data_IF_634021858870
#
_entry.id   IF_634021858870
#
_cell.length_a   1.000
_cell.length_b   1.000
_cell.length_c   1.000
_cell.angle_alpha   90.00
_cell.angle_beta   90.00
_cell.angle_gamma   90.00
#
_symmetry.space_group_name_H-M   'P 1'
#
loop_
_entity.id
_entity.type
_entity.pdbx_description
1 polymer ?
#
# COMPACT_ATOMS: atom_id res chain seq x y z
N UNK A 1 -5.77 -3.84 15.97
CA UNK A 1 -4.46 -3.48 16.34
C UNK A 1 -3.70 -2.91 15.49
N UNK A 2 -3.32 -1.93 15.05
CA UNK A 2 -2.00 -1.99 14.11
C UNK A 2 -1.21 -1.75 14.49
N UNK A 3 -0.01 -2.44 14.46
CA UNK A 3 0.85 -2.88 15.33
C UNK A 3 2.14 -2.25 14.13
N UNK A 4 2.03 -1.06 14.00
CA UNK A 4 2.91 -0.44 12.61
C UNK A 4 4.59 -0.62 12.67
N UNK A 5 4.93 -0.48 13.83
CA UNK A 5 6.68 -0.99 14.23
C UNK A 5 7.35 -2.56 13.50
N UNK A 6 5.80 -3.52 13.53
CA UNK A 6 5.77 -4.79 13.20
C UNK A 6 5.76 -5.52 11.54
N UNK A 7 5.65 -3.60 10.63
CA UNK A 7 6.16 -4.09 9.34
C UNK A 7 7.28 -4.76 9.15
N UNK A 8 7.07 -5.45 7.92
CA UNK A 8 8.43 -6.43 7.84
C UNK A 8 9.35 -5.45 7.14
N UNK A 9 9.13 -4.19 6.38
CA UNK A 9 10.01 -3.19 5.39
C UNK A 9 10.79 -2.93 6.93
N UNK A 10 10.31 -2.35 7.75
CA UNK A 10 10.79 -1.54 9.02
C UNK A 10 12.03 -2.48 10.06
N UNK A 11 11.18 -3.54 10.41
CA UNK A 11 12.25 -4.46 10.71
C UNK A 11 13.28 -4.97 9.58
N UNK A 12 13.20 -4.93 8.62
CA UNK A 12 14.71 -5.50 7.52
C UNK A 12 15.68 -4.32 7.84
N UNK A 13 15.39 -3.29 8.08
CA UNK A 13 16.51 -2.10 7.90
C UNK A 13 16.97 -2.04 9.51
N UNK A 14 16.37 -2.61 10.65
CA UNK A 14 17.01 -2.41 11.64
C UNK A 14 18.38 -3.45 12.30
N UNK A 15 19.11 -2.54 11.75
CA UNK A 15 20.76 -3.82 12.52
C UNK A 15 20.68 -4.15 13.47
N UNK A 16 20.33 -5.31 13.87
CA UNK A 16 20.91 -5.67 15.21
C UNK A 16 21.88 -6.48 15.76
N UNK A 17 22.75 -6.31 16.61
CA UNK A 17 24.04 -7.22 16.56
C UNK A 17 24.70 -7.88 18.13
N UNK A 18 25.09 -8.41 18.22
CA UNK A 18 25.09 -8.99 19.15
C UNK A 18 26.99 -8.73 20.22
N UNK A 19 27.10 -8.01 20.95
CA UNK A 19 28.40 -7.59 21.91
C UNK A 19 29.26 -8.92 22.30
N UNK A 20 30.17 -8.63 22.87
CA UNK A 20 31.39 -9.84 23.06
C UNK A 20 30.51 -10.01 24.30
N UNK A 21 29.83 -9.68 25.02
CA UNK A 21 29.30 -9.88 26.37
C UNK A 21 27.94 -10.63 25.88
N UNK A 22 27.20 -10.99 24.89
CA UNK A 22 26.09 -11.69 24.76
C UNK A 22 25.11 -10.46 24.92
N UNK A 23 25.19 -9.13 24.95
CA UNK A 23 23.86 -8.18 24.84
C UNK A 23 23.91 -7.69 23.42
N UNK A 24 22.18 -7.90 23.27
CA UNK A 24 21.65 -7.16 21.88
C UNK A 24 21.39 -6.01 21.55
N UNK A 25 22.35 -5.05 20.64
CA UNK A 25 22.34 -3.86 20.45
C UNK A 25 21.72 -3.31 18.75
N UNK A 26 20.98 -2.31 18.79
CA UNK A 26 20.29 -2.04 17.65
C UNK A 26 20.44 -0.72 17.17
N UNK A 27 20.33 -0.72 16.23
CA UNK A 27 20.36 0.77 15.19
C UNK A 27 19.92 1.05 14.10
N UNK A 28 19.02 2.14 13.87
CA UNK A 28 18.52 2.30 12.55
C UNK A 28 19.19 2.52 11.06
N UNK A 29 20.09 3.03 11.57
CA UNK A 29 21.54 3.37 10.41
C UNK A 29 22.73 2.66 10.32
N UNK A 30 23.18 2.49 9.05
CA UNK A 30 24.95 1.67 9.74
C UNK A 30 25.95 2.30 10.28
N UNK A 31 25.70 3.57 9.93
CA UNK A 31 26.41 4.82 10.70
C UNK A 31 26.84 4.89 11.68
N UNK A 32 25.21 4.65 12.72
CA UNK A 32 25.38 5.00 14.28
C UNK A 32 25.84 3.87 14.67
N UNK A 33 26.34 4.53 15.86
CA UNK A 33 26.69 3.40 17.47
C UNK A 33 25.60 2.79 17.69
N UNK A 34 25.95 1.37 17.55
CA UNK A 34 24.61 0.91 18.40
C UNK A 34 24.47 0.84 19.50
N UNK A 35 23.15 0.93 19.94
CA UNK A 35 22.60 0.79 21.30
C UNK A 35 22.37 -0.27 22.01
N UNK A 36 21.90 -0.50 23.58
CA UNK A 36 21.47 -1.87 24.15
C UNK A 36 19.97 -1.45 23.58
N UNK A 37 19.73 -2.64 23.10
CA UNK A 37 18.67 -3.04 22.66
C UNK A 37 17.08 -3.53 24.02
N UNK A 38 16.80 -2.63 24.35
CA UNK A 38 16.33 -2.71 25.64
C UNK A 38 14.65 -1.64 24.80
N UNK A 39 13.26 -2.03 24.86
CA UNK A 39 12.30 -2.09 24.55
C UNK A 39 11.96 -0.74 24.18
N UNK A 40 12.21 0.44 24.98
CA UNK A 40 11.97 1.77 24.47
C UNK A 40 13.14 2.40 22.84
N UNK A 41 14.62 1.69 23.81
CA UNK A 41 15.47 1.74 22.64
C UNK A 41 15.29 0.91 21.44
N UNK A 42 14.39 0.07 21.06
CA UNK A 42 14.03 -1.02 20.10
C UNK A 42 13.27 -0.17 18.87
N UNK A 43 12.11 0.39 19.98
CA UNK A 43 11.39 1.69 19.54
C UNK A 43 11.45 2.83 18.73
N UNK A 44 12.97 3.37 20.05
CA UNK A 44 13.21 4.53 18.97
C UNK A 44 13.74 4.42 17.92
N UNK A 45 14.37 3.16 17.11
CA UNK A 45 15.17 2.84 16.09
C UNK A 45 14.39 2.80 15.37
N UNK A 46 13.51 2.20 15.44
CA UNK A 46 12.02 1.67 14.63
C UNK A 46 11.69 3.28 13.88
N UNK A 47 11.07 4.04 14.70
CA UNK A 47 11.00 5.54 14.69
C UNK A 47 11.63 5.96 13.81
N UNK A 48 13.27 5.93 14.37
CA UNK A 48 14.03 6.30 13.24
C UNK A 48 14.05 5.83 12.24
N UNK A 49 13.97 4.70 11.70
CA UNK A 49 13.74 3.93 10.06
C UNK A 49 12.19 4.23 9.33
N UNK A 50 11.11 4.37 10.10
CA UNK A 50 9.95 5.39 9.53
C UNK A 50 10.46 6.57 9.25
N UNK A 51 10.55 7.39 9.66
CA UNK A 51 11.23 8.68 9.75
C UNK A 51 11.67 8.91 8.67
N UNK A 52 12.86 8.23 8.12
CA UNK A 52 13.66 7.73 7.14
C UNK A 52 12.49 7.50 5.79
N UNK A 53 12.28 6.30 6.23
CA UNK A 53 11.49 5.11 4.77
C UNK A 53 10.12 5.65 4.52
N UNK A 54 9.66 6.30 5.45
CA UNK A 54 8.01 6.41 5.40
C UNK A 54 7.63 7.79 5.12
N UNK A 55 8.29 8.42 6.07
CA UNK A 55 8.20 9.86 6.42
C UNK A 55 9.10 11.23 5.42
N UNK A 56 10.31 10.26 4.48
CA UNK A 56 11.26 11.03 3.85
C UNK A 56 11.90 11.76 4.34
N UNK A 57 11.96 11.79 5.57
CA UNK A 57 12.57 13.34 6.06
C UNK A 57 14.60 12.58 5.86
N UNK A 58 15.09 13.28 5.53
CA UNK A 58 16.79 13.29 4.98
C UNK A 58 17.42 12.94 6.64
N UNK A 59 18.14 11.72 6.24
CA UNK A 59 19.01 11.37 7.65
C UNK A 59 19.51 12.44 8.43
N UNK A 60 19.99 13.31 7.72
CA UNK A 60 21.19 14.64 8.43
C UNK A 60 19.72 15.52 9.31
N UNK A 61 18.51 15.56 8.69
CA UNK A 61 17.37 16.42 9.80
C UNK A 61 17.00 15.52 10.97
N UNK A 62 17.53 14.09 11.14
CA UNK A 62 16.91 13.32 12.25
C UNK A 62 17.73 13.13 13.21
N UNK A 63 17.87 13.63 13.67
CA UNK A 63 19.10 13.76 15.62
C UNK A 63 18.62 12.99 16.71
N UNK A 64 19.10 12.05 17.31
CA UNK A 64 18.80 11.49 18.86
C UNK A 64 19.40 12.07 19.76
N UNK A 65 18.47 11.06 20.95
CA UNK A 65 19.34 11.74 22.25
C UNK A 65 19.20 13.75 22.62
N UNK A 66 18.77 14.38 21.39
CA UNK A 66 18.82 16.20 21.20
C UNK A 66 18.75 16.88 22.66
N UNK A 67 19.31 17.51 22.72
CA UNK A 67 19.18 18.49 24.23
C UNK A 67 18.56 19.80 23.47
N UNK A 68 17.56 19.70 24.35
CA UNK A 68 16.61 20.87 24.91
C UNK A 68 16.65 21.35 25.78
N UNK A 69 17.11 22.76 25.37
CA UNK A 69 17.30 24.26 26.81
C UNK A 69 16.02 24.14 27.57
N UNK A 70 15.81 23.97 28.47
CA UNK A 70 14.77 23.98 29.44
C UNK A 70 14.84 25.18 30.35
N UNK A 71 14.77 26.55 30.18
CA UNK A 71 15.42 27.71 31.44
C UNK A 71 17.40 27.58 31.20
N UNK A 72 17.31 27.06 32.77
CA UNK A 72 18.75 26.80 33.16
C UNK A 72 19.18 25.15 32.62
N UNK A 73 17.95 24.32 33.13
CA UNK A 73 18.44 23.13 32.60
C UNK A 73 18.02 22.52 30.85
N UNK A 74 19.18 21.32 31.16
CA UNK A 74 19.32 20.47 29.98
C UNK A 74 18.66 19.40 30.14
N UNK A 75 17.75 18.89 28.97
CA UNK A 75 16.97 17.82 28.82
C UNK A 75 17.40 17.37 27.71
N UNK A 76 16.76 15.70 27.95
CA UNK A 76 17.29 15.28 26.06
C UNK A 76 15.95 14.75 25.48
N UNK A 77 15.60 15.18 24.22
CA UNK A 77 14.66 14.06 23.92
C UNK A 77 15.08 12.79 23.16
N UNK A 78 13.94 11.95 22.75
CA UNK A 78 14.63 10.74 22.07
C UNK A 78 14.92 10.99 20.80
N UNK A 79 14.01 11.35 20.16
CA UNK A 79 14.24 12.07 18.58
C UNK A 79 13.71 13.23 18.60
N UNK A 80 14.78 14.06 17.66
CA UNK A 80 14.78 15.52 16.89
C UNK A 80 14.70 15.32 15.47
N UNK A 81 13.83 16.43 14.85
CA UNK A 81 13.74 16.73 13.71
C UNK A 81 14.09 18.23 13.16
N UNK A 82 15.16 18.51 12.27
CA UNK A 82 15.02 20.20 12.30
C UNK A 82 14.36 20.40 11.03
N UNK A 83 14.53 21.68 10.68
CA UNK A 83 13.94 22.52 9.39
C UNK A 83 15.44 21.84 8.95
N UNK A 84 15.43 23.38 7.41
CA UNK A 84 16.54 23.84 6.58
C UNK A 84 17.25 24.77 7.13
N UNK A 85 17.38 25.52 8.12
CA UNK A 85 17.95 26.31 8.83
C UNK A 85 18.66 25.44 10.45
N UNK A 86 18.21 24.48 10.33
CA UNK A 86 18.90 23.92 11.69
C UNK A 86 17.83 24.31 12.67
N UNK A 87 16.34 24.68 12.87
CA UNK A 87 15.65 24.91 13.80
C UNK A 87 14.93 23.72 13.60
N UNK A 88 14.89 23.32 15.53
CA UNK A 88 13.91 22.43 16.10
C UNK A 88 12.52 22.55 15.33
N UNK A 89 11.95 21.39 14.22
CA UNK A 89 10.82 21.17 13.61
C UNK A 89 9.78 20.52 14.38
N UNK A 90 10.49 19.76 14.97
CA UNK A 90 9.08 17.93 15.64
C UNK A 90 9.88 17.57 16.70
N UNK A 91 9.60 17.55 18.10
CA UNK A 91 10.28 16.34 18.64
C UNK A 91 9.46 15.12 19.08
N UNK A 92 9.90 13.91 19.47
CA UNK A 92 9.21 12.97 19.88
C UNK A 92 9.93 12.28 20.70
N UNK A 93 9.07 11.72 21.62
CA UNK A 93 9.16 10.98 22.91
C UNK A 93 8.96 9.51 22.54
N UNK A 94 10.16 8.51 22.90
CA UNK A 94 9.42 7.49 23.34
C UNK A 94 9.29 6.89 24.52
N UNK A 95 7.65 6.30 24.63
CA UNK A 95 7.69 5.59 26.08
C UNK A 95 7.48 4.05 25.87
N UNK A 96 7.16 3.37 27.11
CA UNK A 96 6.26 1.83 27.21
C UNK A 96 5.21 1.95 27.08
N UNK A 97 4.47 3.17 28.29
CA UNK A 97 3.12 3.64 28.23
C UNK A 97 2.84 5.28 28.05
N UNK A 98 1.64 5.60 27.25
CA UNK A 98 1.89 7.04 27.04
C UNK A 98 0.15 7.45 28.33
N UNK A 99 0.64 7.92 28.91
CA UNK A 99 0.08 8.88 30.23
C UNK A 99 -0.21 10.07 30.11
N UNK A 100 -0.87 11.10 30.59
CA UNK A 100 -1.29 12.39 30.90
C UNK A 100 0.46 13.28 30.88
N UNK A 101 1.15 12.54 31.89
CA UNK A 101 2.52 12.84 32.37
C UNK A 101 3.38 13.15 31.34
N UNK A 102 3.11 12.08 30.17
CA UNK A 102 4.17 11.92 29.30
C UNK A 102 3.90 13.23 27.86
N UNK A 103 2.48 13.18 27.94
CA UNK A 103 1.84 14.40 26.77
C UNK A 103 2.76 15.62 27.51
N UNK A 104 2.55 16.05 28.43
CA UNK A 104 2.83 17.25 29.39
C UNK A 104 4.10 17.72 29.38
N UNK A 105 4.90 16.64 29.68
CA UNK A 105 6.20 16.40 29.14
C UNK A 105 6.71 16.45 27.34
N UNK A 106 6.15 16.12 26.76
CA UNK A 106 6.08 16.62 25.15
C UNK A 106 6.41 17.93 24.96
N UNK A 107 4.87 18.13 25.66
CA UNK A 107 4.23 20.07 25.30
C UNK A 107 5.15 20.96 25.60
N UNK A 108 6.12 20.35 27.03
CA UNK A 108 6.83 21.34 27.30
C UNK A 108 7.77 21.32 26.71
N UNK A 109 8.71 20.24 25.94
CA UNK A 109 9.97 20.04 25.24
C UNK A 109 9.30 21.04 23.62
N UNK A 110 8.57 20.90 22.97
CA UNK A 110 7.60 21.55 21.87
C UNK A 110 7.74 22.97 22.74
N UNK A 111 7.49 23.31 23.23
CA UNK A 111 7.24 25.19 23.83
C UNK A 111 8.82 25.59 24.29
N UNK A 112 9.69 25.14 24.87
CA UNK A 112 11.00 25.37 25.15
C UNK A 112 11.61 25.77 24.05
N UNK A 113 12.10 24.48 22.65
CA UNK A 113 12.63 24.54 21.92
C UNK A 113 11.76 25.09 20.69
N UNK A 114 10.64 25.36 20.69
CA UNK A 114 10.01 26.17 19.81
C UNK A 114 9.48 25.04 18.65
N UNK A 115 9.31 23.97 19.00
CA UNK A 115 8.67 22.92 17.75
C UNK A 115 7.41 23.15 17.10
N UNK A 116 7.25 23.01 15.69
CA UNK A 116 5.79 22.91 15.62
C UNK A 116 4.51 21.60 16.13
N UNK A 117 5.58 20.53 15.92
CA UNK A 117 5.20 19.31 15.64
C UNK A 117 5.45 18.75 16.81
N UNK A 118 5.00 17.67 17.26
CA UNK A 118 5.53 16.47 18.88
C UNK A 118 4.60 15.20 18.41
N UNK A 119 5.47 14.32 18.83
CA UNK A 119 4.76 12.98 18.84
C UNK A 119 5.22 12.33 20.10
N UNK A 120 4.05 11.76 20.83
CA UNK A 120 4.54 10.94 21.75
C UNK A 120 3.96 9.02 21.20
N UNK A 121 5.08 8.30 21.23
CA UNK A 121 4.65 7.01 20.74
C UNK A 121 5.41 5.87 21.74
N UNK A 122 4.43 4.66 21.56
CA UNK A 122 4.91 3.45 22.42
C UNK A 122 4.95 2.37 21.59
N UNK A 123 4.77 0.95 21.95
CA UNK A 123 4.56 -0.11 21.36
C UNK A 123 2.98 -0.07 20.81
N UNK A 124 1.60 0.50 21.86
CA UNK A 124 0.96 -0.35 21.37
C UNK A 124 -0.36 1.34 20.59
N UNK A 125 0.54 2.62 21.15
CA UNK A 125 -0.24 4.09 20.59
C UNK A 125 0.72 5.14 19.80
N UNK A 126 0.16 6.07 19.66
CA UNK A 126 1.03 7.29 19.19
C UNK A 126 -0.04 8.40 19.85
N UNK A 127 0.23 9.45 20.17
CA UNK A 127 -0.24 10.44 19.63
C UNK A 127 0.29 11.68 19.41
N UNK A 128 -0.24 12.74 18.07
CA UNK A 128 0.74 13.33 17.68
C UNK A 128 0.09 15.36 17.97
N UNK A 129 0.67 16.13 17.65
CA UNK A 129 0.05 17.25 18.26
C UNK A 129 0.78 18.34 17.51
N UNK A 130 0.30 19.39 17.19
CA UNK A 130 0.33 20.69 16.29
C UNK A 130 0.26 21.66 17.23
N UNK A 131 1.29 22.53 17.56
CA UNK A 131 1.33 23.92 18.53
C UNK A 131 0.81 24.54 17.47
N UNK A 132 -0.40 25.40 17.54
CA UNK A 132 -0.67 26.31 17.33
C UNK A 132 -0.26 27.85 17.43
N UNK A 133 -0.17 29.28 16.66
CA UNK A 133 0.07 30.03 16.61
C UNK A 133 -0.37 30.89 17.85
N UNK A 134 -0.88 30.94 18.65
CA UNK A 134 -1.42 31.49 20.02
C UNK A 134 -0.90 30.11 21.10
N UNK A 135 0.06 29.35 20.88
CA UNK A 135 0.82 28.56 21.98
C UNK A 135 -0.01 27.32 22.22
N UNK A 136 -1.31 26.80 21.84
CA UNK A 136 -2.24 26.01 21.92
C UNK A 136 -1.81 24.62 21.68
N UNK A 137 -2.18 23.41 21.88
CA UNK A 137 -2.01 22.35 20.78
C UNK A 137 -2.83 21.09 20.70
N UNK A 138 -3.56 21.39 19.19
CA UNK A 138 -4.46 20.54 18.74
C UNK A 138 -3.63 19.14 18.54
N UNK A 139 -4.36 18.28 18.88
CA UNK A 139 -4.26 16.71 18.54
C UNK A 139 -4.56 16.61 16.52
N UNK A 140 -3.52 15.53 16.50
CA UNK A 140 -3.00 15.45 14.72
C UNK A 140 -3.78 14.25 14.70
N UNK A 141 -3.98 13.71 13.06
CA UNK A 141 -3.77 12.42 12.80
C UNK A 141 -2.44 11.60 12.81
N UNK A 142 -1.50 12.32 12.46
CA UNK A 142 -0.24 12.07 11.89
C UNK A 142 0.78 13.14 11.76
N UNK A 143 2.31 12.78 11.54
CA UNK A 143 3.21 13.97 11.53
C UNK A 143 3.22 14.20 10.08
N UNK A 144 3.54 15.24 9.79
CA UNK A 144 3.82 15.92 8.44
C UNK A 144 4.70 14.57 7.39
N UNK A 145 4.50 14.60 6.17
CA UNK A 145 5.78 14.06 5.50
C UNK A 145 6.29 15.26 4.70
N UNK A 146 7.97 14.82 4.68
CA UNK A 146 9.20 15.83 4.56
C UNK A 146 8.71 15.51 2.65
N UNK A 147 8.42 16.89 2.07
CA UNK A 147 8.24 17.29 0.87
C UNK A 147 8.86 17.37 -0.46
N UNK A 148 9.74 18.26 0.71
CA UNK A 148 10.91 19.23 -0.20
C UNK A 148 11.11 20.63 0.50
N UNK A 149 11.42 21.55 -0.25
CA UNK A 149 11.86 23.16 0.40
C UNK A 149 9.77 23.61 0.40
N UNK A 150 9.93 23.29 2.37
CA UNK A 150 8.32 24.68 2.53
C UNK A 150 9.29 26.09 2.12
N UNK A 151 8.84 26.50 1.36
CA UNK A 151 9.01 28.18 1.35
C UNK A 151 7.78 29.00 2.68
N UNK A 152 8.66 29.64 3.36
CA UNK A 152 8.42 30.23 4.91
C UNK A 152 6.75 30.65 4.86
N UNK A 153 6.09 30.84 3.76
CA UNK A 153 4.60 31.75 4.24
C UNK A 153 3.46 30.55 4.27
N UNK A 154 3.42 30.17 5.33
CA UNK A 154 1.96 29.62 6.62
C UNK A 154 0.96 29.65 5.61
N UNK A 155 0.64 28.41 4.66
CA UNK A 155 -0.33 27.77 3.61
C UNK A 155 -0.44 26.47 4.62
N UNK A 156 -1.91 27.10 5.23
CA UNK A 156 -2.81 25.67 5.91
C UNK A 156 -3.23 24.27 5.40
N UNK A 157 -2.94 24.23 6.85
CA UNK A 157 -3.02 22.18 6.99
C UNK A 157 -4.43 22.04 7.31
N UNK A 158 -5.00 22.03 5.57
CA UNK A 158 -6.82 22.04 5.74
C UNK A 158 -7.40 20.99 4.39
N UNK A 159 -7.74 19.77 5.16
CA UNK A 159 -8.19 18.60 4.49
C UNK A 159 -8.33 18.82 2.79
N UNK A 160 -7.54 17.63 2.07
CA UNK A 160 -7.52 17.90 0.61
C UNK A 160 -8.76 17.33 0.16
N UNK A 161 -9.51 18.56 0.10
CA UNK A 161 -10.70 18.30 -0.58
C UNK A 161 -10.61 19.06 -2.47
N UNK A 162 -10.29 17.84 -3.52
CA UNK A 162 -10.05 18.29 -4.82
C UNK A 162 -8.67 18.48 -4.78
N UNK A 163 -8.35 17.28 -5.55
CA UNK A 163 -6.63 17.04 -6.13
C UNK A 163 -6.35 17.86 -7.46
N UNK A 164 -5.87 19.08 -7.58
CA UNK A 164 -5.44 19.31 -9.01
C UNK A 164 -4.73 18.89 -9.68
N UNK A 165 -4.73 18.64 -11.01
CA UNK A 165 -3.56 17.99 -11.81
C UNK A 165 -1.85 18.72 -11.56
N UNK A 166 -1.77 19.61 -10.85
CA UNK A 166 -0.57 20.42 -10.27
C UNK A 166 -0.36 19.34 -8.75
N UNK A 167 -0.67 19.19 -8.42
CA UNK A 167 -0.93 18.38 -6.75
C UNK A 167 -0.70 16.75 -7.03
N UNK A 168 -1.08 16.47 -8.09
CA UNK A 168 -1.09 14.61 -8.47
C UNK A 168 0.28 15.09 -9.04
N UNK A 169 0.54 15.60 -9.93
CA UNK A 169 2.04 15.51 -10.53
C UNK A 169 3.05 15.38 -9.33
N UNK A 170 2.92 16.43 -8.27
CA UNK A 170 3.51 16.54 -7.03
C UNK A 170 3.78 15.28 -6.35
N UNK A 171 2.65 14.87 -6.42
CA UNK A 171 2.37 13.46 -5.56
C UNK A 171 3.10 12.13 -6.49
N UNK A 172 2.60 11.94 -7.41
CA UNK A 172 3.44 11.06 -8.30
C UNK A 172 5.01 11.12 -8.06
N UNK A 173 5.24 12.12 -8.37
CA UNK A 173 7.01 11.91 -7.89
C UNK A 173 7.39 11.80 -6.72
N UNK A 174 6.69 12.78 -5.64
CA UNK A 174 6.69 11.80 -4.10
C UNK A 174 6.96 10.35 -3.82
N UNK A 175 5.83 10.02 -4.47
CA UNK A 175 5.32 8.82 -4.36
C UNK A 175 6.44 8.01 -5.37
N UNK A 176 6.76 8.10 -5.81
CA UNK A 176 7.71 7.34 -6.87
C UNK A 176 7.13 6.98 -7.88
N UNK A 177 5.51 6.91 -8.15
CA UNK A 177 4.85 6.76 -9.25
C UNK A 177 4.91 7.43 -10.19
N UNK A 178 5.24 6.71 -11.50
CA UNK A 178 6.00 6.69 -12.89
C UNK A 178 5.00 6.69 -14.33
N UNK A 179 3.58 6.42 -13.60
CA UNK A 179 2.47 6.52 -14.34
C UNK A 179 1.35 5.19 -13.92
N UNK A 180 0.57 5.28 -14.76
CA UNK A 180 -0.38 4.50 -14.85
C UNK A 180 -0.94 3.72 -16.34
N UNK A 181 -1.31 2.80 -16.60
CA UNK A 181 -1.42 2.06 -17.92
C UNK A 181 -2.48 1.13 -17.70
N UNK A 182 -3.92 1.88 -18.64
CA UNK A 182 -4.97 0.04 -18.75
C UNK A 182 -4.97 -0.14 -19.79
N UNK A 183 -4.31 -1.93 -18.95
CA UNK A 183 -4.29 -2.63 -20.26
C UNK A 183 -5.61 -3.66 -20.81
N UNK A 184 -6.45 -3.61 -19.72
CA UNK A 184 -7.91 -3.84 -20.28
C UNK A 184 -9.25 -2.95 -19.79
N UNK A 185 -10.36 -3.40 -20.08
CA UNK A 185 -11.22 -3.35 -19.08
C UNK A 185 -11.64 -3.35 -17.72
N UNK A 186 -10.86 -4.74 -17.43
CA UNK A 186 -10.91 -5.05 -15.57
C UNK A 186 -9.21 -5.09 -15.47
N UNK A 187 -8.41 -4.65 -16.18
CA UNK A 187 -6.43 -4.42 -15.98
C UNK A 187 -5.96 -3.25 -15.88
N UNK A 188 -5.27 -3.06 -15.08
CA UNK A 188 -4.61 -1.61 -15.02
C UNK A 188 -2.79 -1.96 -14.69
N UNK A 189 -2.10 -1.19 -15.30
CA UNK A 189 -0.50 -1.61 -14.70
C UNK A 189 -0.48 -0.13 -14.11
N UNK A 190 -0.07 -0.32 -12.89
CA UNK A 190 0.42 0.73 -11.91
C UNK A 190 2.21 0.75 -12.16
N UNK A 191 2.65 1.86 -12.54
CA UNK A 191 4.54 2.22 -12.73
C UNK A 191 4.98 2.97 -11.67
N UNK A 192 5.59 2.08 -10.85
CA UNK A 192 6.19 2.70 -9.34
C UNK A 192 7.71 2.69 -9.51
N UNK A 193 8.23 3.82 -9.73
CA UNK A 193 9.87 3.61 -9.72
C UNK A 193 10.35 2.96 -11.26
N UNK A 194 11.08 1.99 -11.08
CA UNK A 194 11.57 1.12 -11.83
C UNK A 194 10.57 -0.35 -12.13
N UNK A 195 9.08 -0.61 -10.79
CA UNK A 195 8.65 -1.60 -11.21
C UNK A 195 6.92 -1.44 -11.44
N UNK A 196 6.55 -2.76 -12.07
CA UNK A 196 5.52 -2.94 -12.65
C UNK A 196 4.40 -3.83 -12.02
N UNK A 197 3.29 -3.24 -11.15
CA UNK A 197 1.95 -3.94 -10.34
C UNK A 197 1.01 -3.92 -11.35
N UNK A 198 0.55 -5.44 -11.78
CA UNK A 198 -0.47 -5.43 -12.85
C UNK A 198 -2.03 -6.15 -11.65
N UNK A 199 -2.57 -4.92 -11.74
CA UNK A 199 -3.92 -5.31 -10.86
C UNK A 199 -5.45 -5.08 -11.63
N UNK A 200 -6.25 -5.74 -11.00
CA UNK A 200 -7.31 -5.29 -11.70
C UNK A 200 -7.99 -4.17 -11.42
N UNK A 201 -9.03 -3.89 -12.23
CA UNK A 201 -9.29 -1.79 -11.92
C UNK A 201 -10.40 -1.43 -10.62
N UNK A 202 -10.64 -2.95 -10.46
CA UNK A 202 -11.49 -2.44 -8.81
C UNK A 202 -10.59 -2.61 -7.35
N UNK A 203 -9.09 -3.43 -7.77
CA UNK A 203 -7.97 -3.53 -7.00
C UNK A 203 -7.03 -2.21 -7.00
N UNK A 204 -7.04 -1.42 -7.85
CA UNK A 204 -6.27 -0.23 -8.24
C UNK A 204 -7.46 0.79 -7.51
N UNK A 205 -8.42 0.91 -7.72
CA UNK A 205 -9.01 2.06 -6.69
C UNK A 205 -8.96 1.82 -5.36
N UNK A 206 -8.41 0.87 -4.88
CA UNK A 206 -8.24 1.04 -3.10
C UNK A 206 -6.78 0.41 -2.83
N UNK A 207 -6.24 1.43 -2.21
CA UNK A 207 -4.98 1.38 -1.55
C UNK A 207 -4.48 0.33 -0.72
N UNK A 208 -5.71 -0.67 0.22
CA UNK A 208 -5.63 -1.77 0.52
C UNK A 208 -4.96 -2.71 -0.07
N UNK A 209 -5.69 -3.08 -1.22
CA UNK A 209 -5.18 -3.99 -2.38
C UNK A 209 -3.94 -3.97 -3.30
N UNK A 210 -3.85 -2.44 -3.39
CA UNK A 210 -2.77 -1.86 -4.05
C UNK A 210 -1.52 -2.46 -3.10
N UNK A 211 -1.23 -2.02 -2.21
CA UNK A 211 -0.52 -2.38 -0.91
C UNK A 211 -0.32 -3.52 -0.39
N UNK A 212 -1.33 -4.59 -0.87
CA UNK A 212 -1.06 -6.13 -0.20
C UNK A 212 -0.17 -6.65 -1.50
N UNK A 213 -0.88 -6.46 -2.55
CA UNK A 213 0.06 -6.58 -3.76
C UNK A 213 1.39 -5.85 -4.05
N UNK A 214 1.64 -4.62 -3.80
CA UNK A 214 3.11 -4.48 -3.57
C UNK A 214 3.81 -4.74 -2.89
N UNK A 215 3.50 -5.09 -1.79
CA UNK A 215 3.99 -6.50 -0.64
C UNK A 215 4.52 -7.44 -0.72
N UNK A 216 3.92 -8.26 -2.12
CA UNK A 216 4.09 -9.47 -2.56
C UNK A 216 5.19 -9.10 -3.83
N UNK A 217 5.08 -7.83 -4.47
CA UNK A 217 6.01 -7.47 -5.48
C UNK A 217 7.39 -6.86 -4.87
N UNK A 218 7.58 -7.00 -3.84
CA UNK A 218 8.77 -6.45 -3.27
C UNK A 218 9.01 -4.98 -3.45
N UNK A 219 7.99 -4.26 -3.89
CA UNK A 219 7.75 -2.40 -3.69
C UNK A 219 6.79 -2.20 -2.41
N UNK A 220 7.76 -1.50 -1.97
CA UNK A 220 7.01 -0.64 -0.84
C UNK A 220 6.84 0.59 -0.81
N UNK A 221 5.21 0.50 -0.82
CA UNK A 221 4.77 1.82 -0.72
C UNK A 221 4.71 3.03 0.29
N UNK A 222 4.93 4.74 -0.05
CA UNK A 222 5.13 5.38 1.22
C UNK A 222 3.81 5.68 1.80
N UNK A 223 4.18 4.84 3.09
CA UNK A 223 2.92 5.66 3.90
C UNK A 223 2.84 7.07 4.38
N UNK A 224 3.51 7.96 3.18
CA UNK A 224 3.22 9.48 3.37
C UNK A 224 1.93 9.77 3.28
N UNK A 225 1.24 9.12 2.58
CA UNK A 225 0.00 9.54 2.00
C UNK A 225 -0.85 8.72 2.90
N UNK A 226 -2.13 9.36 3.25
CA UNK A 226 -3.21 8.86 3.73
C UNK A 226 -4.28 8.06 2.81
N UNK A 227 -4.80 6.77 3.38
CA UNK A 227 -5.44 5.82 2.72
C UNK A 227 -6.76 6.43 1.86
N UNK A 228 -7.32 7.18 1.81
CA UNK A 228 -8.36 8.43 1.29
C UNK A 228 -7.71 9.09 0.37
N UNK A 229 -6.09 10.01 0.79
CA UNK A 229 -5.13 10.47 -0.82
C UNK A 229 -4.68 9.80 -1.59
N UNK A 230 -4.18 8.31 -1.11
CA UNK A 230 -4.15 7.55 -1.98
C UNK A 230 -4.79 6.73 -2.85
N UNK A 231 -6.55 6.65 -2.57
CA UNK A 231 -7.20 5.89 -3.31
C UNK A 231 -8.11 7.67 -4.13
N UNK A 232 -7.71 8.37 -3.82
CA UNK A 232 -8.49 9.73 -4.82
C UNK A 232 -7.41 9.45 -5.84
N UNK A 233 -5.84 9.46 -5.59
CA UNK A 233 -5.09 9.60 -6.73
C UNK A 233 -4.74 8.42 -7.49
N UNK A 234 -4.92 7.70 -7.23
CA UNK A 234 -5.20 6.03 -7.82
C UNK A 234 -6.56 6.49 -8.96
N UNK A 235 -7.60 7.16 -8.31
CA UNK A 235 -8.59 7.55 -9.44
C UNK A 235 -8.45 8.57 -10.24
N UNK A 236 -8.06 9.68 -10.18
CA UNK A 236 -7.45 10.56 -10.64
C UNK A 236 -6.37 9.82 -11.37
N UNK A 237 -5.76 9.36 -11.35
CA UNK A 237 -4.75 7.88 -12.62
C UNK A 237 -5.41 7.54 -13.33
N UNK A 238 -6.46 6.62 -12.93
CA UNK A 238 -7.55 5.88 -13.24
C UNK A 238 -8.12 6.91 -14.98
N UNK A 239 -8.48 7.56 -14.28
CA UNK A 239 -9.86 8.17 -14.87
C UNK A 239 -8.49 8.90 -16.21
N UNK A 240 -7.93 9.43 -15.78
CA UNK A 240 -7.08 10.03 -17.05
C UNK A 240 -6.07 9.43 -17.87
N UNK A 241 -5.99 7.78 -17.34
CA UNK A 241 -5.20 6.50 -17.80
C UNK A 241 -6.14 6.54 -19.39
N UNK A 242 -5.66 6.56 -20.43
CA UNK A 242 -5.77 5.75 -21.98
C UNK A 242 -5.93 4.70 -21.77
N UNK A 243 -7.30 3.80 -22.20
CA UNK A 243 -7.04 2.27 -22.17
C UNK A 243 -5.76 1.92 -23.89
N UNK A 244 -4.62 1.09 -23.27
CA UNK A 244 -3.62 0.28 -24.08
C UNK A 244 -4.12 -0.71 -24.91
N UNK A 245 -4.98 -0.39 -26.45
CA UNK A 245 -5.23 -1.53 -26.39
C UNK A 245 -3.44 -1.94 -27.22
N UNK A 246 -3.43 -2.94 -26.44
CA UNK A 246 -3.16 -4.66 -27.62
C UNK A 246 -2.07 -5.19 -25.77
N UNK A 247 -2.16 -5.96 -25.71
CA UNK A 247 -0.94 -7.56 -25.77
C UNK A 247 -2.45 -8.54 -26.04
N UNK A 248 -2.26 -9.06 -27.43
CA UNK A 248 -3.22 -9.59 -28.02
C UNK A 248 -3.53 -11.41 -27.73
N UNK A 249 -2.16 -11.65 -26.79
CA UNK A 249 -2.96 -12.88 -25.73
C UNK A 249 -3.44 -12.55 -24.48
N UNK A 250 -3.31 -11.91 -23.79
CA UNK A 250 -4.25 -11.44 -22.78
C UNK A 250 -5.79 -10.95 -23.39
N UNK A 251 -6.36 -10.00 -24.26
CA UNK A 251 -6.99 -10.08 -24.95
C UNK A 251 -8.14 -10.88 -25.66
N UNK A 252 -7.15 -11.93 -25.84
CA UNK A 252 -7.70 -13.60 -26.54
C UNK A 252 -8.15 -13.82 -25.44
N UNK A 253 -7.36 -14.50 -24.12
CA UNK A 253 -7.94 -15.05 -22.67
C UNK A 253 -9.14 -14.30 -22.45
N UNK A 254 -9.30 -13.26 -22.03
CA UNK A 254 -10.89 -12.51 -21.74
C UNK A 254 -11.78 -12.67 -22.92
N UNK A 255 -11.66 -12.35 -24.10
CA UNK A 255 -12.54 -12.61 -25.47
C UNK A 255 -12.83 -14.19 -25.16
N UNK A 256 -11.91 -14.94 -25.03
CA UNK A 256 -12.30 -16.47 -24.80
C UNK A 256 -13.37 -16.87 -23.63
N UNK A 257 -13.04 -15.84 -22.14
CA UNK A 257 -14.02 -16.12 -21.10
C UNK A 257 -15.44 -15.61 -21.26
N UNK A 258 -15.24 -14.49 -22.31
CA UNK A 258 -16.34 -13.53 -22.72
C UNK A 258 -17.51 -14.15 -23.79
N UNK A 259 -16.63 -15.10 -24.54
CA UNK A 259 -17.32 -15.54 -25.42
C UNK A 259 -18.11 -17.09 -25.00
N UNK A 260 -16.92 -17.65 -23.67
CA UNK A 260 -17.78 -18.65 -23.34
C UNK A 260 -18.71 -18.81 -21.90
N UNK A 261 -18.82 -17.14 -21.68
CA UNK A 261 -20.14 -16.88 -21.02
C UNK A 261 -21.30 -16.79 -21.79
N UNK A 262 -21.44 -16.27 -22.63
CA UNK A 262 -22.30 -16.01 -24.09
C UNK A 262 -22.34 -17.56 -24.80
N UNK A 263 -22.10 -18.31 -24.82
CA UNK A 263 -21.87 -19.70 -24.94
C UNK A 263 -22.67 -20.10 -23.71
N UNK A 264 -23.07 -20.10 -22.57
CA UNK A 264 -23.38 -20.83 -21.52
C UNK A 264 -24.80 -20.17 -21.25
N UNK A 265 -25.12 -18.76 -21.50
CA UNK A 265 -26.09 -17.92 -21.45
C UNK A 265 -27.67 -18.07 -22.92
N UNK A 266 -26.56 -19.06 -24.18
CA UNK A 266 -27.23 -18.51 -25.12
C UNK A 266 -27.51 -20.48 -25.44
N UNK A 267 -27.03 -21.45 -25.39
CA UNK A 267 -26.93 -22.71 -25.83
C UNK A 267 -26.83 -23.50 -24.58
N UNK A 268 -26.78 -22.93 -23.18
CA UNK A 268 -26.95 -24.30 -22.25
C UNK A 268 -28.22 -23.55 -21.11
N UNK A 269 -28.80 -24.32 -20.49
CA UNK A 269 -29.67 -24.27 -19.34
C UNK A 269 -29.31 -24.85 -18.22
N UNK A 270 -29.56 -24.41 -16.72
CA UNK A 270 -28.83 -24.40 -15.70
C UNK A 270 -29.63 -25.14 -15.64
N UNK A 271 -29.83 -26.68 -14.89
CA UNK A 271 -30.52 -27.61 -14.52
C UNK A 271 -30.52 -28.37 -13.32
N UNK A 272 -31.13 -29.45 -12.86
CA UNK A 272 -31.19 -29.70 -11.37
C UNK A 272 -29.34 -30.67 -11.22
N UNK A 273 -29.42 -30.96 -9.96
CA UNK A 273 -27.67 -31.54 -9.92
C UNK A 273 -27.75 -32.74 -10.35
N UNK A 274 -28.95 -33.58 -10.99
CA UNK A 274 -29.25 -34.89 -11.42
C UNK A 274 -28.96 -34.81 -12.80
N UNK A 275 -29.10 -33.91 -13.27
CA UNK A 275 -28.82 -33.58 -14.89
C UNK A 275 -27.30 -33.90 -15.24
N UNK A 276 -26.47 -34.70 -15.76
CA UNK A 276 -24.72 -35.00 -16.02
C UNK A 276 -25.32 -34.92 -17.49
N UNK A 277 -23.93 -34.04 -18.21
CA UNK A 277 -23.89 -34.17 -19.71
C UNK A 277 -22.36 -33.90 -19.27
N UNK A 278 -22.10 -34.54 -20.60
CA UNK A 278 -20.35 -35.27 -20.88
C UNK A 278 -19.84 -34.40 -20.95
N UNK A 279 -18.45 -33.92 -20.29
CA UNK A 279 -17.65 -32.53 -20.50
C UNK A 279 -17.17 -32.66 -22.62
N UNK A 280 -17.34 -33.93 -22.77
CA UNK A 280 -16.99 -33.71 -24.64
C UNK A 280 -18.14 -33.21 -25.48
N UNK A 281 -19.14 -33.52 -24.99
CA UNK A 281 -20.47 -32.28 -25.23
C UNK A 281 -20.03 -31.28 -25.57
N UNK A 282 -20.13 -30.68 -24.32
CA UNK A 282 -19.95 -29.61 -23.66
C UNK A 282 -19.23 -28.83 -24.94
N UNK A 283 -17.70 -29.37 -24.38
CA UNK A 283 -16.83 -28.58 -25.36
C UNK A 283 -16.48 -28.60 -26.77
N UNK A 284 -17.28 -29.58 -27.56
CA UNK A 284 -17.81 -29.74 -28.94
C UNK A 284 -19.06 -28.58 -29.37
N UNK A 285 -19.49 -28.33 -28.61
CA UNK A 285 -20.82 -27.53 -29.00
C UNK A 285 -20.41 -26.05 -28.57
N UNK A 286 -19.53 -25.85 -27.83
CA UNK A 286 -19.14 -24.64 -27.66
C UNK A 286 -17.94 -24.56 -28.91
N UNK A 287 -16.78 -25.53 -29.08
CA UNK A 287 -16.12 -24.88 -30.63
C UNK A 287 -16.84 -24.59 -31.58
N UNK A 288 -18.13 -25.51 -31.70
CA UNK A 288 -19.19 -24.89 -33.03
C UNK A 288 -19.46 -23.64 -32.84
N UNK A 289 -19.90 -23.38 -31.73
CA UNK A 289 -20.55 -21.97 -31.29
C UNK A 289 -19.33 -20.65 -31.59
N UNK A 290 -17.81 -21.25 -31.10
CA UNK A 290 -17.16 -20.12 -31.01
C UNK A 290 -16.11 -19.86 -32.28
N UNK A 291 -16.71 -20.92 -33.16
CA UNK A 291 -16.22 -20.78 -34.46
C UNK A 291 -17.56 -20.14 -35.61
N UNK A 292 -18.91 -20.58 -34.82
CA UNK A 292 -19.86 -18.98 -35.91
C UNK A 292 -19.66 -17.98 -35.30
N UNK A 293 -19.28 -17.40 -34.21
CA UNK A 293 -19.53 -16.62 -33.62
C UNK A 293 -17.85 -15.23 -33.55
N UNK A 294 -16.98 -16.10 -34.07
CA UNK A 294 -15.34 -15.59 -34.22
C UNK A 294 -15.25 -15.86 -35.54
N UNK A 295 -15.91 -15.74 -36.85
CA UNK A 295 -15.58 -16.04 -37.93
C UNK A 295 -14.97 -16.83 -38.52
N UNK A 296 -15.05 -18.11 -37.97
CA UNK A 296 -14.08 -19.57 -37.49
C UNK A 296 -12.67 -19.39 -37.97
N UNK A 297 -12.35 -18.40 -36.96
CA UNK A 297 -10.72 -18.05 -36.39
C UNK A 297 -10.71 -18.29 -35.12
N UNK A 298 -9.97 -20.04 -34.87
CA UNK A 298 -9.49 -20.91 -34.02
C UNK A 298 -8.28 -20.44 -33.06
N UNK A 299 -7.61 -19.07 -33.56
CA UNK A 299 -6.14 -18.54 -33.64
C UNK A 299 -6.20 -18.49 -31.65
N UNK A 300 -7.57 -18.00 -30.59
CA UNK A 300 -7.57 -18.29 -29.66
C UNK A 300 -8.40 -18.79 -29.13
N UNK A 301 -8.87 -19.83 -29.82
CA UNK A 301 -10.13 -21.21 -29.26
C UNK A 301 -9.51 -21.55 -27.80
N UNK A 302 -10.06 -21.40 -26.62
CA UNK A 302 -9.96 -21.73 -25.15
C UNK A 302 -9.63 -22.92 -25.34
N UNK A 303 -8.76 -23.70 -24.50
CA UNK A 303 -8.51 -25.18 -24.40
C UNK A 303 -9.27 -25.94 -23.37
N UNK A 304 -9.45 -27.38 -23.50
CA UNK A 304 -10.01 -28.17 -22.65
C UNK A 304 -9.85 -28.02 -21.01
N UNK A 305 -8.74 -27.00 -20.53
CA UNK A 305 -7.90 -27.22 -19.62
C UNK A 305 -8.86 -26.01 -19.10
N UNK A 306 -8.96 -24.48 -19.78
CA UNK A 306 -9.34 -23.64 -19.43
C UNK A 306 -10.73 -24.08 -19.35
N UNK A 307 -11.74 -24.12 -20.66
CA UNK A 307 -13.03 -24.40 -20.63
C UNK A 307 -13.45 -25.38 -18.70
N UNK A 308 -12.79 -26.51 -18.68
CA UNK A 308 -12.69 -27.21 -17.26
C UNK A 308 -13.52 -26.24 -16.11
N UNK A 309 -12.03 -25.35 -16.47
CA UNK A 309 -12.05 -24.58 -15.08
C UNK A 309 -13.02 -23.79 -14.80
N UNK A 310 -13.54 -22.85 -16.11
CA UNK A 310 -14.68 -21.97 -16.01
C UNK A 310 -15.94 -22.59 -15.97
N UNK A 311 -16.27 -23.82 -16.13
CA UNK A 311 -17.27 -24.39 -15.89
C UNK A 311 -17.67 -24.45 -14.04
N UNK A 312 -16.30 -24.89 -13.33
CA UNK A 312 -15.96 -25.19 -12.13
C UNK A 312 -16.33 -23.95 -11.34
N UNK A 313 -15.76 -22.92 -11.89
CA UNK A 313 -15.83 -21.27 -11.76
C UNK A 313 -17.04 -20.85 -11.65
N UNK A 314 -18.17 -21.16 -12.82
CA UNK A 314 -19.31 -21.28 -12.98
C UNK A 314 -20.26 -22.00 -11.82
N UNK A 315 -19.79 -22.47 -11.15
CA UNK A 315 -20.55 -23.08 -9.89
C UNK A 315 -21.04 -25.22 -10.48
N UNK A 316 -20.97 -25.43 -11.78
CA UNK A 316 -21.13 -26.69 -12.03
C UNK A 316 -19.94 -27.72 -11.32
N UNK A 317 -20.22 -28.41 -11.02
CA UNK A 317 -19.82 -29.52 -10.50
C UNK A 317 -19.10 -30.80 -11.49
N UNK A 318 -17.71 -31.61 -11.53
CA UNK A 318 -17.12 -32.29 -12.77
C UNK A 318 -17.32 -33.84 -11.45
N UNK A 319 -17.85 -35.15 -12.61
CA UNK A 319 -16.91 -36.13 -11.88
C UNK A 319 -16.42 -37.21 -12.49
N UNK A 320 -15.76 -37.85 -12.52
CA UNK A 320 -14.85 -38.82 -12.87
C UNK A 320 -15.51 -40.01 -13.41
N UNK A 321 -16.03 -40.88 -14.23
CA UNK A 321 -16.65 -42.53 -14.54
C UNK A 321 -16.12 -42.87 -16.09
N UNK A 322 -15.95 -44.01 -15.34
CA UNK A 322 -15.04 -44.68 -16.94
C UNK A 322 -14.01 -44.35 -17.82
N UNK A 323 -13.20 -43.24 -17.22
CA UNK A 323 -12.57 -42.80 -17.90
C UNK A 323 -12.83 -41.05 -18.23
N UNK A 324 -14.19 -40.54 -18.83
CA UNK A 324 -14.90 -39.65 -19.18
C UNK A 324 -15.77 -38.72 -17.81
N UNK A 325 -15.55 -37.74 -18.20
CA UNK A 325 -15.85 -36.41 -17.29
C UNK A 325 -17.48 -35.73 -17.79
N UNK A 326 -18.04 -36.33 -17.05
CA UNK A 326 -19.53 -35.85 -16.63
C UNK A 326 -19.42 -34.35 -15.91
N UNK A 327 -20.16 -32.82 -16.20
CA UNK A 327 -20.64 -32.36 -15.77
C UNK A 327 -21.77 -32.06 -15.38
N UNK A 328 -22.43 -31.89 -14.10
CA UNK A 328 -23.72 -31.85 -13.21
C UNK A 328 -24.09 -30.26 -13.38
N UNK A 329 -25.93 -30.63 -13.33
CA UNK A 329 -26.35 -29.29 -13.24
C UNK A 329 -26.03 -28.32 -14.93
N UNK A 330 -25.83 -28.61 -15.57
CA UNK A 330 -25.67 -28.06 -17.16
C UNK A 330 -26.30 -29.20 -17.90
N UNK A 331 -27.58 -28.10 -19.27
CA UNK A 331 -27.61 -29.27 -20.28
C UNK A 331 -27.71 -28.03 -21.51
N UNK A 332 -27.02 -28.72 -22.76
CA UNK A 332 -26.91 -28.29 -23.93
C UNK A 332 -28.01 -28.19 -24.75
N UNK A 333 -28.73 -27.14 -25.40
CA UNK A 333 -30.28 -27.01 -25.78
C UNK A 333 -30.27 -27.04 -27.40
#
# INVERSE_FOLDING_TARGET
MNLWFLAPELLAELAISKDETGTFRVSSHPSDKPKRANPEEVIRQLVMIQLRCHYHYPYGRLLQEYVVQMGVTKKRADIAITDNNNNLETVIEVKQVIDDNSILQLQSYMHAAGARFGMVVSLHSRKVFMREPNGSFTQISDLPVYCGEHDTNGTTYGQLTKVDDSIAKTLMASLGITGLSRISNTVSCLYIKNKTMKLSNTSLLSYSAVRKQAIGTGIILPSTVGNGDWDNLLSLLFDTATVVEGNATTDAVRRGEELFQAFLNQICEQCDSNTETMFKEIYSAFTDWYRKNNNGNDKYLPSRKNISAQLLKNGFLSRKLGGQVYISGIRIL
#
